data_IF_781068815087
#
_entry.id   IF_781068815087
#
_cell.length_a   1.000
_cell.length_b   1.000
_cell.length_c   1.000
_cell.angle_alpha   90.00
_cell.angle_beta   90.00
_cell.angle_gamma   90.00
#
_symmetry.space_group_name_H-M   'P 1'
#
loop_
_entity.id
_entity.type
_entity.pdbx_description
1 polymer ?
#
# COMPACT_ATOMS: atom_id res chain seq x y z
N UNK A 1 27.45 9.94 1.21
CA UNK A 1 26.13 9.84 1.72
C UNK A 1 25.25 8.12 1.97
N UNK A 2 24.94 8.63 3.28
CA UNK A 2 24.31 7.42 4.05
C UNK A 2 23.35 6.71 3.38
N UNK A 3 23.56 5.18 3.06
CA UNK A 3 22.07 4.08 2.10
C UNK A 3 21.59 4.15 3.50
N UNK A 4 20.19 4.56 3.49
CA UNK A 4 19.33 3.98 4.71
C UNK A 4 18.60 3.30 4.17
N UNK A 5 18.96 2.16 4.35
CA UNK A 5 18.67 0.61 4.58
C UNK A 5 17.19 0.49 5.00
N UNK A 6 16.23 -0.34 4.86
CA UNK A 6 14.81 -0.39 5.48
C UNK A 6 14.67 -1.93 5.57
N UNK A 7 15.09 -1.82 7.12
CA UNK A 7 14.90 -3.89 7.29
C UNK A 7 13.91 -4.01 7.77
N UNK A 8 13.39 -5.24 6.94
CA UNK A 8 12.19 -5.39 6.72
C UNK A 8 11.67 -6.60 8.51
N UNK A 9 11.18 -7.09 9.48
CA UNK A 9 10.85 -7.59 10.28
C UNK A 9 9.62 -8.16 9.77
N UNK A 10 9.57 -9.42 10.12
CA UNK A 10 8.56 -10.62 10.05
C UNK A 10 8.18 -11.84 10.70
N UNK A 11 6.81 -12.22 11.16
CA UNK A 11 6.78 -13.23 11.47
C UNK A 11 5.55 -14.30 10.51
N UNK A 12 5.58 -15.14 10.60
CA UNK A 12 4.59 -16.45 10.17
C UNK A 12 3.86 -17.04 10.62
N UNK A 13 1.99 -17.01 10.58
CA UNK A 13 1.65 -17.56 11.24
C UNK A 13 0.67 -18.36 10.70
N UNK A 14 -0.36 -19.01 11.57
CA UNK A 14 -1.13 -20.28 11.08
C UNK A 14 -2.40 -19.68 11.01
N UNK A 15 -2.82 -19.48 9.67
CA UNK A 15 -4.21 -19.12 9.15
C UNK A 15 -5.00 -19.67 8.14
N UNK A 16 -5.08 -20.72 8.24
CA UNK A 16 -5.77 -22.42 7.70
C UNK A 16 -6.91 -21.78 7.55
N UNK A 17 -8.11 -21.32 8.48
CA UNK A 17 -9.64 -21.31 8.77
C UNK A 17 -9.42 -19.10 7.84
N UNK A 18 -8.55 -18.83 7.38
CA UNK A 18 -8.47 -17.73 6.58
C UNK A 18 -8.73 -17.89 5.27
N UNK A 19 -9.24 -16.67 4.30
CA UNK A 19 -9.00 -16.39 2.89
C UNK A 19 -8.63 -15.14 2.85
N UNK A 20 -7.79 -15.19 1.79
CA UNK A 20 -7.39 -13.58 1.69
C UNK A 20 -7.89 -12.72 1.95
N UNK A 21 -9.40 -12.55 1.70
CA UNK A 21 -10.60 -11.25 1.93
C UNK A 21 -10.64 -11.26 3.03
N UNK A 22 -10.96 -12.41 4.09
CA UNK A 22 -11.30 -12.13 5.43
C UNK A 22 -10.20 -12.26 6.28
N UNK A 23 -9.10 -12.03 5.89
CA UNK A 23 -7.75 -11.33 6.54
C UNK A 23 -7.59 -9.85 5.98
N UNK A 24 -8.35 -9.20 4.85
CA UNK A 24 -7.93 -7.93 4.72
C UNK A 24 -9.31 -7.42 5.15
N UNK A 25 -10.50 -8.33 5.52
CA UNK A 25 -11.49 -7.43 6.37
C UNK A 25 -11.03 -7.34 7.78
N UNK A 26 -10.46 -8.04 8.09
CA UNK A 26 -10.00 -7.85 9.59
C UNK A 26 -8.74 -6.72 9.79
N UNK A 27 -8.13 -6.82 9.10
CA UNK A 27 -6.84 -5.92 9.06
C UNK A 27 -6.65 -4.70 8.20
N UNK A 28 -7.07 -4.45 7.21
CA UNK A 28 -7.42 -3.06 6.29
C UNK A 28 -8.45 -2.65 5.69
N UNK A 29 -9.30 -3.22 6.17
CA UNK A 29 -10.99 -2.27 5.74
C UNK A 29 -10.97 -0.97 5.68
N UNK A 30 -10.22 0.04 5.59
CA UNK A 30 -10.06 1.03 5.57
C UNK A 30 -9.03 2.41 4.51
N UNK A 31 -9.47 3.53 4.28
CA UNK A 31 -8.64 4.21 3.46
C UNK A 31 -7.17 3.85 3.28
N UNK A 32 -6.85 4.14 1.96
CA UNK A 32 -5.07 3.87 1.44
C UNK A 32 -4.81 2.22 1.93
N UNK A 33 -5.74 1.27 2.27
CA UNK A 33 -5.16 0.35 1.95
C UNK A 33 -5.44 -0.46 0.72
N UNK A 34 -4.66 -2.19 0.38
CA UNK A 34 -5.36 -3.27 -0.57
C UNK A 34 -4.98 -4.51 -0.38
N UNK A 35 -5.79 -5.33 -1.64
CA UNK A 35 -5.76 -6.45 -1.46
C UNK A 35 -5.53 -6.51 -2.79
N UNK A 36 -3.97 -7.05 -3.41
CA UNK A 36 -3.81 -7.89 -4.36
C UNK A 36 -3.70 -9.15 -4.45
N UNK A 37 -4.41 -9.87 -5.44
CA UNK A 37 -4.28 -11.37 -5.30
C UNK A 37 -4.07 -11.85 -6.84
N UNK A 38 -2.67 -12.66 -7.37
CA UNK A 38 -2.43 -13.11 -8.22
C UNK A 38 -3.55 -13.46 -9.08
N UNK A 39 -3.45 -13.93 -10.45
CA UNK A 39 -4.15 -14.77 -11.39
C UNK A 39 -3.00 -15.68 -12.26
N UNK A 40 -2.64 -17.01 -12.22
CA UNK A 40 -2.04 -17.45 -13.09
C UNK A 40 -2.99 -18.67 -13.80
N UNK A 41 -3.58 -18.26 -15.27
CA UNK A 41 -4.20 -19.06 -15.83
C UNK A 41 -4.77 -20.07 -15.53
N UNK A 42 -6.17 -20.06 -15.46
CA UNK A 42 -6.94 -21.48 -15.34
C UNK A 42 -7.43 -21.75 -14.20
N UNK A 43 -7.94 -23.21 -13.82
CA UNK A 43 -8.64 -23.55 -12.77
C UNK A 43 -7.99 -23.44 -11.46
N UNK A 44 -6.81 -22.79 -11.31
CA UNK A 44 -5.74 -22.86 -9.91
C UNK A 44 -5.86 -21.20 -9.46
N UNK A 45 -6.33 -21.22 -7.94
CA UNK A 45 -5.98 -20.15 -7.27
C UNK A 45 -4.95 -19.35 -7.30
N UNK A 46 -4.82 -18.24 -6.75
CA UNK A 46 -3.94 -17.41 -6.95
C UNK A 46 -2.82 -17.96 -5.71
N UNK A 47 -1.39 -17.37 -6.14
CA UNK A 47 -0.07 -18.32 -5.41
C UNK A 47 -0.09 -17.57 -4.12
N UNK A 48 -0.30 -16.48 -4.57
CA UNK A 48 -0.21 -15.86 -3.20
C UNK A 48 -1.31 -14.33 -3.13
N UNK A 49 -1.52 -13.72 -2.14
CA UNK A 49 -2.20 -12.55 -1.92
C UNK A 49 -1.17 -11.53 -0.87
N UNK A 50 -1.40 -10.43 -1.05
CA UNK A 50 -0.74 -9.10 -0.93
C UNK A 50 -1.79 -8.21 -0.14
N UNK A 51 -1.50 -8.01 1.29
CA UNK A 51 -2.42 -6.99 1.79
C UNK A 51 -1.53 -5.97 2.26
N UNK A 52 -1.85 -4.94 2.10
CA UNK A 52 -1.44 -3.40 2.15
C UNK A 52 -2.30 -2.91 3.31
N UNK A 53 -0.83 -2.71 4.40
CA UNK A 53 -2.20 -2.05 5.53
C UNK A 53 -2.09 -0.52 5.56
N UNK A 54 -3.00 0.21 6.65
CA UNK A 54 -3.17 1.85 6.10
C UNK A 54 -1.87 2.43 5.85
N UNK A 55 -1.50 2.75 4.93
CA UNK A 55 -0.36 4.37 4.98
C UNK A 55 -0.31 5.28 5.46
N UNK A 56 1.16 5.66 6.71
CA UNK A 56 1.18 6.67 7.61
C UNK A 56 1.76 7.96 6.24
N UNK A 57 1.82 7.96 5.42
CA UNK A 57 2.60 8.97 4.30
C UNK A 57 1.70 8.71 3.21
N UNK A 58 1.15 9.45 2.06
CA UNK A 58 -0.08 9.26 1.13
C UNK A 58 0.07 10.45 -0.23
N UNK A 59 1.21 10.08 -1.13
CA UNK A 59 0.77 11.25 -2.08
C UNK A 59 -0.23 10.95 -2.76
N UNK A 60 -0.87 12.90 -3.15
CA UNK A 60 -2.26 12.57 -3.79
C UNK A 60 -2.19 13.25 -5.35
N UNK A 61 -1.52 12.66 -6.22
CA UNK A 61 -1.41 14.24 -7.72
C UNK A 61 -2.77 14.19 -8.21
N UNK A 62 -3.00 15.35 -8.29
CA UNK A 62 -3.68 15.74 -8.94
C UNK A 62 -3.95 16.88 -10.34
N UNK A 63 -3.56 16.50 -11.93
CA UNK A 63 -2.83 17.28 -13.28
C UNK A 63 -1.75 17.83 -12.14
N UNK A 64 -1.41 19.28 -12.19
CA UNK A 64 0.44 19.44 -11.75
C UNK A 64 0.33 19.74 -10.23
N UNK A 65 -0.68 19.52 -9.09
CA UNK A 65 -0.44 19.69 -7.98
C UNK A 65 -0.81 18.31 -7.27
N UNK A 66 0.38 18.03 -6.60
CA UNK A 66 1.11 17.37 -5.17
C UNK A 66 0.47 17.68 -3.98
N UNK A 67 -0.14 16.54 -3.23
CA UNK A 67 -0.66 17.02 -1.70
C UNK A 67 0.11 15.56 -0.83
N UNK A 68 1.02 16.14 -0.03
CA UNK A 68 1.26 15.04 1.09
C UNK A 68 0.61 14.99 2.23
N UNK A 69 0.18 14.02 2.23
CA UNK A 69 -0.66 13.69 3.55
C UNK A 69 0.21 12.68 4.25
N UNK A 70 0.46 13.26 5.88
CA UNK A 70 1.00 11.78 7.04
C UNK A 70 -0.01 12.07 8.18
N UNK A 71 -0.22 10.89 8.27
CA UNK A 71 -1.21 10.19 9.41
C UNK A 71 -2.83 11.28 8.69
N UNK A 72 -3.14 11.20 7.71
CA UNK A 72 -4.27 11.77 6.84
C UNK A 72 -4.75 13.80 6.92
N UNK A 73 -3.26 14.04 7.50
CA UNK A 73 -2.74 15.79 7.91
C UNK A 73 -2.28 16.21 6.08
N UNK A 74 -2.86 16.88 5.79
CA UNK A 74 -2.03 17.44 4.60
C UNK A 74 -1.37 18.01 5.14
N UNK A 75 0.05 17.85 5.04
CA UNK A 75 1.44 18.72 5.68
C UNK A 75 2.40 19.38 4.30
N UNK A 76 1.80 18.93 3.18
CA UNK A 76 2.65 20.00 1.65
C UNK A 76 1.59 19.56 0.32
N UNK A 77 1.48 20.97 0.12
CA UNK A 77 0.87 20.85 -1.25
C UNK A 77 1.79 21.81 -1.97
N UNK A 78 1.85 21.27 -3.24
CA UNK A 78 2.64 21.98 -4.22
C UNK A 78 2.14 22.05 -6.02
N UNK A 79 2.16 22.77 -6.23
CA UNK A 79 2.14 22.58 -8.30
C UNK A 79 3.46 22.92 -8.51
N UNK A 80 3.57 21.78 -9.41
CA UNK A 80 4.73 21.77 -10.22
C UNK A 80 4.44 21.20 -11.69
N UNK A 81 5.27 21.83 -12.66
CA UNK A 81 5.47 21.30 -14.03
C UNK A 81 4.82 19.62 -14.55
N UNK A 82 6.22 18.71 -13.75
CA UNK A 82 6.13 18.00 -14.10
C UNK A 82 6.22 17.04 -12.49
N UNK A 83 4.82 16.55 -12.05
CA UNK A 83 4.24 15.87 -11.41
C UNK A 83 5.07 14.24 -10.96
N UNK A 84 5.52 13.57 -11.78
CA UNK A 84 6.45 12.56 -11.51
C UNK A 84 7.48 12.26 -11.53
N UNK A 85 8.44 13.53 -11.52
CA UNK A 85 9.69 13.79 -11.39
C UNK A 85 10.19 14.03 -9.97
N UNK A 86 8.95 13.90 -9.21
CA UNK A 86 8.94 14.89 -7.82
C UNK A 86 9.63 13.41 -6.83
N UNK A 87 10.24 13.57 -6.21
CA UNK A 87 11.16 12.56 -5.34
C UNK A 87 12.03 12.83 -3.83
#
# INVERSE_FOLDING_TARGET
MDEKYKIPVSREILADMETPLSVYRKLANSPYTYLFESVEGGDKWARYSLIGLRAKKVFKIINKNIEVFENNKLVESLSVDDPLGFH
#
